data_IF_476232277036
#
_entry.id   IF_476232277036
#
_cell.length_a   1.000
_cell.length_b   1.000
_cell.length_c   1.000
_cell.angle_alpha   90.00
_cell.angle_beta   90.00
_cell.angle_gamma   90.00
#
_symmetry.space_group_name_H-M   'P 1'
#
loop_
_entity.id
_entity.type
_entity.pdbx_description
1 polymer ?
#
# COMPACT_ATOMS: atom_id res chain seq x y z
N UNK A 1 2.63 -22.27 -18.36
CA UNK A 1 2.62 -22.65 -17.06
C UNK A 1 2.24 -21.00 -16.83
N UNK A 2 0.87 -20.81 -15.78
CA UNK A 2 0.35 -19.64 -15.35
C UNK A 2 1.55 -19.08 -13.76
N UNK A 3 2.10 -18.16 -14.15
CA UNK A 3 2.95 -17.67 -12.86
C UNK A 3 1.86 -16.12 -12.23
N UNK A 4 1.98 -16.93 -11.15
CA UNK A 4 1.09 -15.71 -10.37
C UNK A 4 1.94 -15.81 -9.01
N UNK A 5 1.97 -14.15 -9.08
CA UNK A 5 2.70 -13.21 -7.66
C UNK A 5 2.23 -13.12 -6.63
N UNK A 6 1.99 -13.34 -5.47
CA UNK A 6 1.30 -13.89 -4.57
C UNK A 6 0.72 -12.29 -3.28
N UNK A 7 2.21 -11.67 -3.12
CA UNK A 7 2.38 -10.93 -2.20
C UNK A 7 2.86 -9.55 -2.76
N UNK A 8 2.04 -8.84 -3.40
CA UNK A 8 3.02 -7.66 -4.56
C UNK A 8 2.16 -6.12 -3.58
N UNK A 9 2.79 -5.60 -3.30
CA UNK A 9 2.32 -4.36 -2.76
C UNK A 9 2.40 -3.54 -3.40
N UNK A 10 1.10 -2.62 -2.72
CA UNK A 10 0.52 -0.86 -2.84
C UNK A 10 0.55 -0.16 -2.43
N UNK A 11 0.62 1.23 -2.95
CA UNK A 11 0.10 2.49 -1.95
C UNK A 11 -0.79 3.54 -3.09
N UNK A 12 -1.88 3.80 -2.12
CA UNK A 12 -2.14 5.04 -2.66
C UNK A 12 -1.97 6.17 -2.49
N UNK A 13 -2.24 6.95 -3.00
CA UNK A 13 -1.93 8.32 -2.55
C UNK A 13 -2.96 8.93 -1.10
N UNK A 14 -3.85 8.54 -1.05
CA UNK A 14 -5.17 8.52 -0.15
C UNK A 14 -4.36 8.05 1.61
N UNK A 15 -3.64 6.67 0.98
CA UNK A 15 -3.55 6.49 2.64
C UNK A 15 -2.04 6.99 2.88
N UNK A 16 -1.50 7.12 1.88
CA UNK A 16 -0.04 7.97 2.49
C UNK A 16 -0.75 9.58 2.95
N UNK A 17 -1.22 9.89 2.19
CA UNK A 17 -1.95 11.27 2.81
C UNK A 17 -2.37 11.50 4.14
N UNK A 18 -3.15 10.43 4.52
CA UNK A 18 -3.64 10.05 5.61
C UNK A 18 -2.58 9.50 6.86
N UNK A 19 -1.56 8.92 6.68
CA UNK A 19 -0.31 8.45 7.35
C UNK A 19 0.48 9.75 7.46
N UNK A 20 0.72 10.77 6.58
CA UNK A 20 1.30 12.50 6.94
C UNK A 20 0.37 12.98 8.01
N UNK A 21 -1.01 13.28 7.59
CA UNK A 21 -1.58 13.82 9.12
C UNK A 21 -2.15 13.34 10.13
N UNK A 22 -1.81 11.66 10.22
CA UNK A 22 -2.38 11.28 11.39
C UNK A 22 -0.77 10.79 11.97
N UNK A 23 0.35 10.99 11.88
CA UNK A 23 1.45 10.29 12.20
C UNK A 23 1.26 11.43 13.17
N UNK A 24 1.07 10.39 14.69
CA UNK A 24 1.97 10.48 16.06
C UNK A 24 3.25 11.37 16.37
N UNK A 25 3.95 11.54 17.24
CA UNK A 25 5.54 11.52 17.34
C UNK A 25 6.12 10.72 17.76
N UNK A 26 5.56 9.41 18.00
CA UNK A 26 6.38 8.46 17.75
C UNK A 26 6.34 7.76 17.20
N UNK A 27 5.57 7.44 15.75
CA UNK A 27 5.11 6.86 15.25
C UNK A 27 6.20 6.33 13.96
N UNK A 28 6.98 5.45 13.74
CA UNK A 28 8.35 5.15 12.85
C UNK A 28 7.52 5.23 11.46
N UNK A 29 6.59 5.41 11.37
CA UNK A 29 6.10 5.44 9.39
C UNK A 29 6.73 7.14 8.78
N UNK A 30 6.61 8.03 9.75
CA UNK A 30 7.29 9.18 9.12
C UNK A 30 8.62 8.68 8.86
N UNK A 31 9.29 7.80 9.51
CA UNK A 31 10.67 7.50 8.66
C UNK A 31 10.43 6.17 7.74
N UNK A 32 9.48 6.38 7.08
CA UNK A 32 9.42 5.69 6.13
C UNK A 32 9.79 6.50 4.92
N UNK A 33 10.78 6.77 4.57
CA UNK A 33 11.30 7.61 3.39
C UNK A 33 11.04 6.33 2.02
N UNK A 34 10.07 6.51 1.54
CA UNK A 34 9.36 5.53 0.29
C UNK A 34 10.63 6.15 -0.76
N UNK A 35 10.50 7.18 -0.79
CA UNK A 35 11.74 7.60 -2.07
C UNK A 35 11.30 6.73 -3.40
N UNK A 36 12.00 6.56 -4.29
CA UNK A 36 12.09 6.27 -5.22
C UNK A 36 11.26 4.76 -5.13
N UNK A 37 11.06 3.88 -4.08
CA UNK A 37 10.19 2.83 -3.66
C UNK A 37 8.73 3.70 -3.71
N UNK A 38 8.80 4.72 -3.44
CA UNK A 38 7.17 5.64 -3.37
C UNK A 38 6.48 5.21 -4.35
N UNK A 39 7.54 5.32 -5.91
CA UNK A 39 6.99 5.77 -7.02
C UNK A 39 6.60 4.41 -7.45
N UNK A 40 7.36 3.65 -7.31
CA UNK A 40 6.77 1.69 -7.65
C UNK A 40 5.75 1.76 -6.96
N UNK A 41 5.20 2.14 -5.77
CA UNK A 41 4.25 1.20 -4.99
C UNK A 41 2.74 2.46 -5.84
N UNK A 42 2.91 3.79 -5.50
CA UNK A 42 1.92 4.00 -6.39
C UNK A 42 2.05 3.42 -7.62
N UNK A 43 2.48 3.16 -8.26
CA UNK A 43 2.55 2.65 -9.97
C UNK A 43 1.78 1.26 -10.65
N UNK A 44 0.69 1.24 -10.53
CA UNK A 44 -0.06 0.14 -10.76
C UNK A 44 -0.03 -0.09 -12.06
N UNK A 45 -0.14 0.77 -13.44
CA UNK A 45 -0.47 0.86 -14.43
C UNK A 45 0.70 0.49 -15.32
N UNK A 46 1.75 1.53 -14.83
CA UNK A 46 3.24 2.01 -16.09
C UNK A 46 3.93 0.64 -15.94
N UNK A 47 5.10 1.43 -15.21
CA UNK A 47 6.39 0.13 -15.24
C UNK A 47 6.05 -0.71 -14.75
N UNK A 48 5.20 -1.22 -13.55
CA UNK A 48 4.82 -2.52 -13.07
C UNK A 48 3.77 -3.30 -13.92
N UNK A 49 2.91 -3.01 -15.24
CA UNK A 49 2.49 -4.01 -16.25
C UNK A 49 3.80 -3.99 -17.27
N UNK A 50 4.49 -3.01 -17.65
CA UNK A 50 5.72 -3.75 -18.34
C UNK A 50 6.73 -4.88 -17.62
N UNK A 51 7.23 -4.62 -16.61
CA UNK A 51 8.44 -5.30 -15.91
C UNK A 51 7.09 -7.07 -15.64
N UNK A 52 5.95 -7.30 -15.55
CA UNK A 52 4.75 -8.17 -15.72
C UNK A 52 5.65 -8.98 -16.72
N UNK A 53 5.35 -8.39 -18.02
CA UNK A 53 4.96 -8.71 -19.21
C UNK A 53 6.63 -9.27 -19.31
N UNK A 54 8.04 -8.34 -19.06
CA UNK A 54 9.14 -8.63 -19.20
C UNK A 54 9.54 -9.91 -18.63
N UNK A 55 8.81 -10.14 -17.81
CA UNK A 55 9.21 -11.39 -16.67
C UNK A 55 8.45 -12.59 -16.00
N UNK A 56 7.96 -12.44 -17.25
CA UNK A 56 6.79 -13.54 -17.34
C UNK A 56 5.62 -13.59 -16.43
N UNK A 57 5.12 -12.64 -15.23
CA UNK A 57 4.53 -12.89 -14.33
C UNK A 57 2.98 -12.00 -14.99
N UNK A 58 1.85 -13.34 -15.02
CA UNK A 58 0.30 -13.39 -15.59
C UNK A 58 -0.35 -12.56 -14.52
N UNK A 59 -0.26 -12.74 -13.30
CA UNK A 59 -1.18 -11.73 -12.29
C UNK A 59 -0.39 -11.30 -10.71
N UNK A 60 -0.47 -10.99 -10.25
CA UNK A 60 -0.15 -10.68 -9.33
C UNK A 60 -1.19 -10.24 -8.22
N UNK A 61 -1.31 -10.33 -6.92
CA UNK A 61 -2.17 -10.12 -5.72
C UNK A 61 -1.74 -8.69 -5.26
N UNK A 62 -2.40 -7.95 -5.43
CA UNK A 62 -1.53 -6.92 -4.29
C UNK A 62 -2.36 -6.89 -2.99
N UNK A 63 -1.76 -6.35 -2.17
CA UNK A 63 -1.76 -5.91 -0.95
C UNK A 63 -1.34 -4.77 -0.64
N UNK A 64 -2.04 -4.01 0.44
CA UNK A 64 -1.75 -2.43 0.95
C UNK A 64 -0.50 -2.40 1.85
N UNK A 65 0.91 -1.99 1.28
CA UNK A 65 2.04 -1.91 2.19
C UNK A 65 1.47 -1.67 3.48
N UNK A 66 2.78 -2.00 3.90
CA UNK A 66 2.94 -1.93 5.73
C UNK A 66 3.25 -0.58 6.34
N UNK A 67 2.08 0.47 7.18
CA UNK A 67 1.12 -0.49 8.13
C UNK A 67 0.46 -0.92 7.93
N UNK A 68 -0.59 -0.35 6.44
CA UNK A 68 -1.76 -0.69 6.14
C UNK A 68 -2.73 1.04 6.87
N UNK A 69 -3.68 0.13 7.66
CA UNK A 69 -4.14 1.48 8.28
C UNK A 69 -4.94 1.55 9.34
N UNK A 70 -3.54 0.47 10.33
CA UNK A 70 -3.84 0.27 11.91
C UNK A 70 -3.12 1.38 12.40
N UNK A 71 -2.09 2.45 12.01
CA UNK A 71 -2.31 3.57 12.27
C UNK A 71 -2.96 4.61 12.10
N UNK A 72 -4.28 4.56 11.78
CA UNK A 72 -4.72 6.09 10.73
C UNK A 72 -6.55 5.74 12.30
N UNK A 73 -5.81 5.57 13.52
CA UNK A 73 -7.14 6.10 14.80
C UNK A 73 -7.98 4.89 14.69
N UNK A 74 -9.05 5.34 15.60
CA UNK A 74 -10.23 4.24 16.02
C UNK A 74 -11.32 4.69 15.32
N UNK A 75 -11.45 5.54 14.35
CA UNK A 75 -12.56 5.97 13.55
C UNK A 75 -13.27 4.74 12.60
N UNK A 76 -11.74 4.04 12.08
CA UNK A 76 -12.08 2.31 11.20
C UNK A 76 -12.53 1.34 12.27
N UNK A 77 -13.07 1.17 13.93
CA UNK A 77 -13.54 0.71 14.68
C UNK A 77 -15.33 1.21 14.86
N UNK A 78 -15.50 1.85 14.43
CA UNK A 78 -17.03 2.59 15.13
C UNK A 78 -17.84 2.03 13.28
N UNK A 79 -18.17 0.73 12.89
CA UNK A 79 -19.38 0.68 12.40
C UNK A 79 -19.72 -1.00 13.62
N UNK A 80 -21.24 -0.83 13.64
CA UNK A 80 -21.63 -1.68 14.79
C UNK A 80 -21.97 -1.45 16.18
N UNK A 81 -22.91 -0.25 16.19
CA UNK A 81 -23.77 -0.59 17.28
C UNK A 81 -25.17 0.29 17.36
N UNK A 82 -25.91 0.36 16.20
CA UNK A 82 -27.17 0.70 16.31
C UNK A 82 -28.61 -0.72 16.57
N UNK A 83 -28.40 -0.62 18.22
CA UNK A 83 -29.26 -1.53 18.78
C UNK A 83 -30.41 -0.42 19.18
#
# INVERSE_FOLDING_TARGET
>A
MKLIAIEEHFLTKEVKDEWQKNAGKDDLTHKLHFGEIENRLEDIEGSRLQLMDETGIDVQVLSLTSPSLHNLGSESINQQHNS
#
